data_IF_183433284322
#
_entry.id   IF_183433284322
#
_cell.length_a   1.000
_cell.length_b   1.000
_cell.length_c   1.000
_cell.angle_alpha   90.00
_cell.angle_beta   90.00
_cell.angle_gamma   90.00
#
_symmetry.space_group_name_H-M   'P 1'
#
loop_
_entity.id
_entity.type
_entity.pdbx_description
1 polymer ?
#
# COMPACT_ATOMS: atom_id res chain seq x y z
N UNK A 1 -5.16 -17.26 -21.49
CA UNK A 1 -4.61 -16.39 -20.81
C UNK A 1 -5.68 -15.41 -20.87
N UNK A 2 -6.62 -14.95 -19.79
CA UNK A 2 -7.45 -13.72 -19.55
C UNK A 2 -7.26 -12.92 -18.44
N UNK A 3 -7.46 -11.66 -18.39
CA UNK A 3 -6.98 -10.77 -17.24
C UNK A 3 -8.39 -9.88 -17.26
N UNK A 4 -8.50 -9.31 -15.94
CA UNK A 4 -9.48 -8.85 -15.21
C UNK A 4 -9.10 -7.58 -14.32
N UNK A 5 -9.59 -6.30 -14.87
CA UNK A 5 -9.11 -4.77 -14.10
C UNK A 5 -10.45 -5.04 -12.79
N UNK A 6 -9.56 -4.78 -11.94
CA UNK A 6 -10.33 -5.05 -10.41
C UNK A 6 -9.42 -3.13 -9.86
N UNK A 7 -10.93 -2.23 -9.91
CA UNK A 7 -10.75 -0.91 -9.68
C UNK A 7 -11.27 -0.53 -8.18
N UNK A 8 -10.48 -0.13 -6.57
CA UNK A 8 -11.08 0.04 -5.78
C UNK A 8 -10.61 1.04 -5.29
N UNK A 9 -12.16 2.17 -5.38
CA UNK A 9 -11.89 3.66 -4.70
C UNK A 9 -12.13 3.65 -3.16
N UNK A 10 -10.97 4.29 -2.64
CA UNK A 10 -11.23 4.21 -0.69
C UNK A 10 -10.83 5.94 -0.77
N UNK A 11 -11.04 6.22 0.45
CA UNK A 11 -10.24 7.78 0.96
C UNK A 11 -9.20 7.52 1.57
N UNK A 12 -8.75 6.49 2.64
CA UNK A 12 -7.20 5.80 2.61
C UNK A 12 -7.23 4.70 2.52
N UNK A 13 -6.21 3.71 2.46
CA UNK A 13 -5.76 2.36 2.94
C UNK A 13 -4.67 2.02 3.72
N UNK A 14 -4.72 1.47 4.33
CA UNK A 14 -3.71 0.67 5.22
C UNK A 14 -2.98 -0.10 4.67
N UNK A 15 -1.71 -0.46 5.23
CA UNK A 15 -0.44 -1.16 4.86
C UNK A 15 -1.18 -2.57 4.68
N UNK A 16 -0.92 -3.02 3.25
CA UNK A 16 -1.19 -4.69 2.88
C UNK A 16 -3.19 -4.66 3.06
N UNK A 17 -3.49 -3.44 2.89
CA UNK A 17 -5.24 -3.73 2.75
C UNK A 17 -5.63 -3.89 1.54
N UNK A 18 -5.74 -4.04 0.33
CA UNK A 18 -6.43 -4.05 -0.85
C UNK A 18 -5.73 -5.63 -0.98
N UNK A 19 -4.62 -5.52 -0.45
CA UNK A 19 -3.41 -6.87 -1.09
C UNK A 19 -4.51 -7.90 -0.46
N UNK A 20 -5.17 -8.18 0.72
CA UNK A 20 -6.07 -9.03 1.40
C UNK A 20 -7.38 -9.37 1.38
N UNK A 21 -7.78 -7.44 0.77
CA UNK A 21 -9.30 -7.95 0.38
C UNK A 21 -9.77 -8.70 -0.95
N UNK A 22 -8.62 -8.45 -1.74
CA UNK A 22 -8.50 -8.87 -2.87
C UNK A 22 -8.10 -10.34 -3.05
N UNK A 23 -7.25 -10.80 -2.02
CA UNK A 23 -6.87 -12.70 -1.34
C UNK A 23 -8.07 -13.15 -1.09
N UNK A 24 -8.54 -12.42 -0.54
CA UNK A 24 -9.93 -12.97 0.33
C UNK A 24 -10.60 -13.09 -0.49
N UNK A 25 -11.28 -12.56 -1.12
CA UNK A 25 -12.45 -12.43 -2.59
C UNK A 25 -11.79 -13.54 -3.34
N UNK A 26 -10.75 -13.98 -3.65
CA UNK A 26 -9.76 -14.94 -4.37
C UNK A 26 -10.54 -16.12 -3.89
N UNK A 27 -9.93 -16.56 -2.49
CA UNK A 27 -10.35 -17.27 -1.52
C UNK A 27 -11.91 -17.58 -1.68
N UNK A 28 -12.77 -16.91 -1.30
CA UNK A 28 -14.24 -17.53 -1.67
C UNK A 28 -14.41 -17.78 -3.01
N UNK A 29 -14.34 -16.85 -4.00
CA UNK A 29 -14.62 -17.17 -5.17
C UNK A 29 -14.13 -19.02 -5.89
N UNK A 30 -12.86 -18.97 -5.34
CA UNK A 30 -12.57 -20.65 -5.48
C UNK A 30 -13.19 -21.96 -4.33
N UNK A 31 -14.06 -21.46 -3.65
CA UNK A 31 -14.23 -21.93 -2.19
C UNK A 31 -13.25 -22.81 -1.31
N UNK A 32 -12.74 -21.81 -1.22
CA UNK A 32 -11.31 -22.16 0.06
C UNK A 32 -11.69 -21.46 1.30
N UNK A 33 -12.95 -20.68 1.06
CA UNK A 33 -13.35 -19.56 2.34
C UNK A 33 -14.84 -19.37 2.56
N UNK A 34 -15.88 -19.35 3.13
CA UNK A 34 -17.41 -18.89 2.93
C UNK A 34 -17.28 -17.78 3.08
N UNK A 35 -18.61 -17.23 3.17
CA UNK A 35 -19.07 -15.74 3.15
C UNK A 35 -18.52 -15.02 5.21
N UNK A 36 -19.01 -16.33 5.94
CA UNK A 36 -19.24 -15.89 7.09
C UNK A 36 -17.47 -15.98 7.85
N UNK A 37 -16.48 -16.11 6.83
CA UNK A 37 -14.73 -16.28 7.19
C UNK A 37 -15.12 -14.88 6.94
N UNK A 38 -15.26 -14.16 5.60
CA UNK A 38 -15.08 -12.93 5.73
C UNK A 38 -15.38 -11.87 6.16
N UNK A 39 -16.59 -12.21 6.97
CA UNK A 39 -17.74 -11.47 8.03
C UNK A 39 -16.83 -11.91 9.48
N UNK A 40 -16.40 -12.57 9.47
CA UNK A 40 -15.24 -12.94 10.65
C UNK A 40 -14.59 -11.98 10.57
N UNK A 41 -13.54 -11.48 9.47
CA UNK A 41 -12.15 -10.85 9.62
C UNK A 41 -12.73 -9.58 9.71
N UNK A 42 -13.77 -8.95 10.01
CA UNK A 42 -14.01 -7.51 10.82
C UNK A 42 -14.18 -7.62 12.15
N UNK A 43 -13.88 -8.88 12.80
CA UNK A 43 -14.18 -9.07 14.31
C UNK A 43 -12.68 -8.49 15.24
N UNK A 44 -12.63 -8.30 16.17
CA UNK A 44 -11.58 -8.22 17.08
C UNK A 44 -10.50 -9.51 16.89
N UNK A 45 -10.88 -10.81 16.49
CA UNK A 45 -9.64 -11.62 16.19
C UNK A 45 -9.22 -11.79 14.90
N UNK A 46 -8.12 -11.79 15.20
CA UNK A 46 -7.14 -12.13 14.18
C UNK A 46 -6.95 -13.41 13.00
N UNK A 47 -7.40 -13.20 12.35
CA UNK A 47 -7.87 -14.25 11.56
C UNK A 47 -6.38 -14.07 10.32
N UNK A 48 -6.36 -15.28 9.66
CA UNK A 48 -5.32 -15.02 8.45
C UNK A 48 -5.89 -14.87 7.54
N UNK A 49 -5.76 -13.99 6.71
CA UNK A 49 -6.21 -13.24 5.52
C UNK A 49 -4.94 -13.40 4.30
N UNK A 50 -5.12 -14.14 3.10
CA UNK A 50 -4.47 -14.48 2.02
C UNK A 50 -3.97 -13.20 1.60
N UNK A 51 -3.05 -12.78 1.33
CA UNK A 51 -1.89 -11.37 0.63
C UNK A 51 -1.69 -11.93 -0.61
N UNK A 52 -2.51 -11.35 -1.50
CA UNK A 52 -2.16 -11.64 -3.23
C UNK A 52 -1.01 -10.94 -3.20
N UNK A 53 0.30 -11.28 -3.88
CA UNK A 53 1.30 -10.30 -4.73
C UNK A 53 0.99 -9.09 -4.84
N UNK A 54 2.37 -8.32 -5.15
CA UNK A 54 2.48 -6.96 -5.22
C UNK A 54 1.81 -6.51 -6.90
N UNK A 55 2.43 -7.85 -8.02
CA UNK A 55 2.21 -7.99 -9.42
C UNK A 55 1.01 -7.75 -9.59
N UNK A 56 0.28 -6.63 -9.96
CA UNK A 56 -0.80 -6.43 -10.92
C UNK A 56 -1.46 -5.15 -9.60
N UNK A 57 -1.28 -4.58 -9.18
CA UNK A 57 -1.05 -3.65 -7.61
C UNK A 57 -0.60 -2.30 -8.49
N UNK A 58 -1.65 -1.66 -8.93
CA UNK A 58 -0.84 -0.07 -9.10
C UNK A 58 -1.97 1.14 -8.91
N UNK A 59 -1.38 2.12 -8.63
CA UNK A 59 -2.29 3.49 -8.31
C UNK A 59 -3.17 4.06 -9.51
N UNK A 60 -4.11 4.37 -9.75
CA UNK A 60 -4.75 4.81 -11.00
C UNK A 60 -4.86 6.32 -10.99
N UNK A 61 -5.22 6.52 -9.96
CA UNK A 61 -5.89 7.97 -9.73
C UNK A 61 -6.18 8.93 -8.32
N UNK A 62 -5.38 9.71 -7.89
CA UNK A 62 -5.70 10.34 -6.47
C UNK A 62 -6.57 11.49 -6.95
N UNK A 63 -8.21 11.31 -5.74
CA UNK A 63 -8.95 12.45 -6.10
C UNK A 63 -8.85 13.64 -5.19
N UNK A 64 -9.34 15.01 -5.53
CA UNK A 64 -8.99 16.07 -4.88
C UNK A 64 -10.50 16.94 -4.73
N UNK A 65 -11.28 16.06 -4.75
CA UNK A 65 -12.51 16.74 -4.44
C UNK A 65 -12.98 17.61 -3.65
N UNK A 66 -12.48 16.62 -2.41
CA UNK A 66 -12.85 17.43 -0.98
C UNK A 66 -11.99 18.49 -0.90
N UNK A 67 -10.48 18.99 -1.47
CA UNK A 67 -9.87 19.96 -1.34
C UNK A 67 -9.90 21.43 -1.78
N UNK A 68 -10.47 20.52 -3.46
CA UNK A 68 -11.40 21.31 -4.42
C UNK A 68 -12.09 22.05 -4.08
N UNK A 69 -13.21 21.54 -3.41
CA UNK A 69 -14.51 21.64 -3.08
C UNK A 69 -13.94 22.78 -1.41
N UNK A 70 -13.43 22.85 -0.70
CA UNK A 70 -13.18 23.51 0.52
C UNK A 70 -11.99 24.52 -0.44
N UNK A 71 -11.56 24.73 -0.70
CA UNK A 71 -10.33 25.93 -1.51
C UNK A 71 -10.62 26.66 -2.82
N UNK A 72 -12.02 26.45 -2.87
CA UNK A 72 -12.91 26.99 -4.38
C UNK A 72 -12.62 28.41 -4.45
N UNK A 73 -12.44 29.35 -3.26
CA UNK A 73 -12.51 30.79 -3.29
C UNK A 73 -10.84 31.13 -3.18
N UNK A 74 -9.69 30.33 -2.76
CA UNK A 74 -8.77 31.08 -2.53
C UNK A 74 -7.39 30.27 -3.41
N UNK A 75 -7.77 28.95 -3.95
CA UNK A 75 -6.48 28.58 -4.71
C UNK A 75 -6.98 27.66 -6.20
N UNK A 76 -6.27 27.43 -7.51
CA UNK A 76 -7.15 27.14 -8.27
C UNK A 76 -7.20 25.35 -7.61
N UNK A 77 -8.28 25.21 -9.27
CA UNK A 77 -8.47 23.73 -8.83
C UNK A 77 -7.77 22.65 -9.18
N UNK A 78 -7.08 21.58 -8.36
CA UNK A 78 -6.17 20.67 -8.64
C UNK A 78 -7.25 19.40 -9.22
N UNK A 79 -6.68 19.08 -10.90
CA UNK A 79 -7.10 18.30 -11.82
C UNK A 79 -6.09 17.84 -12.54
N UNK A 80 -6.22 16.69 -12.77
CA UNK A 80 -5.32 16.14 -13.81
C UNK A 80 -5.79 15.99 -15.40
N UNK A 81 -6.80 16.30 -15.16
CA UNK A 81 -8.24 16.13 -16.84
C UNK A 81 -7.66 16.57 -18.29
N UNK A 82 -6.49 17.62 -18.28
CA UNK A 82 -5.35 17.73 -19.44
C UNK A 82 -4.69 16.66 -19.69
N UNK A 83 -4.19 15.94 -19.06
CA UNK A 83 -3.57 14.42 -19.25
C UNK A 83 -4.15 13.16 -18.92
N UNK A 84 -5.66 13.21 -19.31
CA UNK A 84 -6.38 11.72 -18.72
C UNK A 84 -5.80 10.81 -19.84
N UNK A 85 -5.49 11.56 -21.33
CA UNK A 85 -5.51 10.84 -22.39
C UNK A 85 -3.81 10.19 -22.53
N UNK A 86 -2.85 11.01 -22.50
CA UNK A 86 -1.36 10.55 -21.74
C UNK A 86 -1.26 9.69 -21.12
N UNK A 87 -1.81 9.57 -19.83
CA UNK A 87 -2.18 8.70 -18.51
C UNK A 87 -2.52 7.49 -18.82
N UNK A 88 -3.82 7.27 -19.53
CA UNK A 88 -4.23 6.20 -19.91
C UNK A 88 -3.67 5.58 -21.46
N UNK A 89 -2.65 6.28 -21.98
CA UNK A 89 -1.96 5.78 -22.94
C UNK A 89 -0.39 4.91 -21.98
N UNK A 90 -0.17 5.58 -20.80
CA UNK A 90 1.07 5.14 -20.18
C UNK A 90 0.99 3.73 -19.45
N UNK A 91 -0.43 3.57 -18.68
CA UNK A 91 -1.07 3.04 -18.33
C UNK A 91 -1.13 1.83 -19.00
N UNK A 92 -1.57 1.71 -20.18
CA UNK A 92 -2.06 0.79 -20.96
C UNK A 92 0.23 0.07 -21.68
N UNK A 93 0.47 1.14 -22.01
CA UNK A 93 1.58 0.92 -22.86
C UNK A 93 3.16 0.36 -21.82
N UNK A 94 3.17 0.96 -20.48
CA UNK A 94 4.32 0.70 -19.81
C UNK A 94 3.80 -0.04 -18.74
N UNK A 95 2.81 0.32 -17.47
CA UNK A 95 2.29 -0.49 -16.51
C UNK A 95 1.73 -1.83 -17.04
N UNK A 96 0.48 -1.93 -17.83
CA UNK A 96 -0.23 -3.05 -17.86
C UNK A 96 0.54 -4.42 -18.77
N UNK A 97 1.71 -3.45 -19.37
CA UNK A 97 2.23 -4.65 -20.27
C UNK A 97 3.46 -5.29 -19.95
N UNK A 98 3.67 -4.46 -18.68
CA UNK A 98 4.99 -4.64 -18.16
C UNK A 98 4.28 -5.72 -16.85
N UNK A 99 3.47 -5.47 -16.39
CA UNK A 99 2.99 -6.63 -15.79
C UNK A 99 2.34 -8.15 -15.81
N UNK A 100 1.72 -7.92 -17.65
CA UNK A 100 1.31 -9.19 -18.18
C UNK A 100 2.38 -9.59 -18.59
N UNK A 101 3.85 -9.04 -19.09
CA UNK A 101 5.15 -9.58 -19.18
C UNK A 101 5.61 -10.72 -17.88
N UNK A 102 5.66 -9.92 -16.91
CA UNK A 102 6.51 -10.47 -16.02
C UNK A 102 5.39 -11.61 -15.29
N UNK A 103 4.06 -11.85 -15.15
CA UNK A 103 3.29 -12.76 -14.95
C UNK A 103 3.55 -13.94 -15.78
N UNK A 104 3.92 -13.44 -17.38
CA UNK A 104 3.68 -14.61 -17.98
C UNK A 104 5.01 -15.25 -17.95
N UNK A 105 6.51 -14.57 -17.63
CA UNK A 105 7.56 -15.10 -17.28
C UNK A 105 7.69 -16.11 -16.21
N UNK A 106 7.04 -15.21 -15.17
CA UNK A 106 7.63 -15.98 -13.80
C UNK A 106 6.10 -16.77 -13.15
N UNK A 107 5.15 -16.11 -13.63
CA UNK A 107 3.69 -16.79 -13.21
C UNK A 107 3.54 -16.77 -11.99
N UNK A 108 3.90 -15.55 -11.65
CA UNK A 108 3.88 -15.34 -10.01
C UNK A 108 2.63 -15.16 -9.08
N UNK A 109 1.49 -15.00 -9.92
CA UNK A 109 0.20 -14.81 -9.24
C UNK A 109 -0.79 -16.52 -9.33
N UNK A 110 -0.12 -17.23 -10.34
CA UNK A 110 -0.35 -18.90 -10.37
C UNK A 110 0.29 -19.75 -9.16
N UNK A 111 1.89 -19.01 -8.76
CA UNK A 111 2.20 -20.06 -8.08
C UNK A 111 1.93 -19.56 -6.32
N UNK A 112 1.44 -18.21 -6.22
CA UNK A 112 0.08 -17.90 -5.25
C UNK A 112 -0.93 -18.58 -5.02
N UNK A 113 -1.35 -18.25 -6.07
CA UNK A 113 -3.26 -19.51 -6.10
C UNK A 113 -2.58 -20.55 -6.21
N UNK A 114 -1.48 -21.47 -6.55
CA UNK A 114 -1.21 -22.83 -5.82
C UNK A 114 -1.04 -23.15 -4.12
N UNK A 115 -0.34 -21.69 -3.68
CA UNK A 115 -0.51 -21.93 -2.38
C UNK A 115 -1.49 -21.44 -1.51
N UNK A 116 -3.04 -20.75 -1.78
CA UNK A 116 -3.81 -20.65 -1.60
C UNK A 116 -4.89 -21.50 -0.49
N UNK A 117 -4.42 -22.90 -0.47
CA UNK A 117 -4.97 -23.91 -0.63
C UNK A 117 -4.45 -24.40 1.49
N UNK A 118 -3.04 -23.85 1.56
CA UNK A 118 -2.58 -23.96 3.25
C UNK A 118 -2.84 -23.06 3.85
N UNK A 119 -3.77 -21.56 3.71
CA UNK A 119 -4.62 -21.02 4.42
C UNK A 119 -5.66 -21.52 5.33
N UNK A 120 -5.43 -21.25 6.45
CA UNK A 120 -6.21 -21.79 7.44
C UNK A 120 -7.32 -20.21 7.74
N UNK A 121 -8.80 -20.09 8.16
CA UNK A 121 -9.24 -18.83 7.84
C UNK A 121 -10.00 -19.04 9.11
N UNK A 122 -9.38 -19.55 10.21
CA UNK A 122 -9.74 -20.13 11.47
C UNK A 122 -9.38 -18.85 11.87
N UNK A 123 -10.08 -18.24 13.15
CA UNK A 123 -10.15 -16.98 14.11
C UNK A 123 -9.06 -17.53 15.27
N UNK A 124 -7.98 -16.80 15.26
CA UNK A 124 -7.01 -16.83 16.13
C UNK A 124 -7.38 -16.60 17.55
N UNK A 125 -8.24 -17.14 18.46
CA UNK A 125 -8.04 -16.38 20.02
C UNK A 125 -6.89 -16.14 20.36
N UNK A 126 -6.56 -15.22 20.77
CA UNK A 126 -5.46 -14.93 21.46
C UNK A 126 -5.96 -14.70 22.89
N UNK A 127 -5.83 -16.47 23.54
CA UNK A 127 -5.99 -16.24 25.48
C UNK A 127 -4.82 -15.08 25.65
N UNK A 128 -5.54 -14.48 26.57
CA UNK A 128 -4.68 -13.30 27.54
C UNK A 128 -4.14 -14.23 28.63
N UNK A 129 -3.10 -15.32 28.58
CA UNK A 129 -2.68 -16.32 29.68
C UNK A 129 -1.96 -17.09 29.27
N UNK A 130 -0.81 -17.41 30.23
CA UNK A 130 0.76 -17.92 30.02
C UNK A 130 0.58 -19.12 29.56
N UNK A 131 1.33 -19.39 28.16
CA UNK A 131 1.60 -20.69 27.48
C UNK A 131 3.40 -20.56 27.37
N UNK A 132 4.05 -21.12 27.93
CA UNK A 132 5.32 -21.47 27.93
C UNK A 132 5.80 -20.96 26.20
N UNK A 133 7.24 -20.63 26.05
CA UNK A 133 7.59 -20.24 24.96
C UNK A 133 8.40 -21.81 24.32
N UNK A 134 7.94 -21.99 22.89
CA UNK A 134 8.64 -23.15 22.47
C UNK A 134 10.02 -23.58 22.36
N UNK A 135 11.10 -23.84 22.90
CA UNK A 135 12.61 -23.96 22.77
C UNK A 135 12.73 -23.69 20.91
N UNK A 136 13.50 -22.69 20.73
CA UNK A 136 14.06 -22.53 19.46
C UNK A 136 14.52 -23.78 18.94
N UNK A 137 13.67 -24.01 18.08
CA UNK A 137 13.99 -25.15 17.00
C UNK A 137 15.40 -24.69 16.01
N UNK A 138 16.17 -25.34 15.79
CA UNK A 138 17.26 -25.05 14.79
C UNK A 138 16.74 -25.27 13.52
N UNK A 139 16.68 -24.29 12.57
CA UNK A 139 16.28 -25.07 11.08
C UNK A 139 16.95 -23.79 10.05
N UNK A 140 18.28 -24.46 9.11
CA UNK A 140 19.19 -23.91 8.37
C UNK A 140 18.32 -22.81 7.47
N UNK A 141 19.06 -21.92 7.31
CA UNK A 141 18.75 -20.51 7.09
C UNK A 141 18.51 -21.00 4.94
N UNK A 142 17.75 -19.81 5.11
CA UNK A 142 17.54 -18.74 3.85
C UNK A 142 17.56 -17.17 3.99
N UNK A 143 18.45 -16.82 3.55
CA UNK A 143 19.02 -15.48 3.62
C UNK A 143 18.24 -14.94 2.47
N UNK A 144 16.83 -14.03 3.00
CA UNK A 144 16.59 -12.90 2.24
C UNK A 144 16.39 -11.57 3.33
N UNK A 145 17.41 -11.23 3.65
CA UNK A 145 17.79 -10.08 4.12
C UNK A 145 18.09 -8.77 3.05
N UNK A 146 16.14 -8.43 3.29
CA UNK A 146 16.34 -7.07 3.15
C UNK A 146 16.58 -5.86 4.04
N UNK A 147 17.85 -5.35 3.86
CA UNK A 147 18.49 -3.73 4.50
C UNK A 147 17.56 -3.25 4.92
N UNK A 148 16.66 -3.20 5.62
CA UNK A 148 16.15 -1.84 6.34
C UNK A 148 17.42 -0.61 6.74
N UNK A 149 17.94 0.10 5.73
CA UNK A 149 18.83 1.37 5.97
C UNK A 149 17.82 2.83 6.54
N UNK A 150 17.38 2.59 7.76
CA UNK A 150 16.74 3.88 8.43
C UNK A 150 17.68 5.13 8.57
N UNK A 151 17.96 5.55 7.46
CA UNK A 151 18.48 6.88 7.63
C UNK A 151 17.54 8.19 8.29
N UNK A 152 17.62 8.23 10.10
CA UNK A 152 16.92 9.06 10.59
C UNK A 152 18.12 10.52 11.18
N UNK A 153 19.00 10.86 9.81
CA UNK A 153 19.20 12.34 10.86
C UNK A 153 18.96 13.08 10.35
N UNK A 154 18.72 14.16 11.69
CA UNK A 154 18.22 15.68 11.41
C UNK A 154 19.38 16.54 10.94
N UNK A 155 18.88 16.85 10.08
CA UNK A 155 19.24 18.63 9.43
C UNK A 155 18.38 19.71 10.00
N UNK A 156 19.30 20.23 10.88
CA UNK A 156 18.82 21.34 11.17
C UNK A 156 19.62 22.17 11.04
N UNK A 157 19.38 23.46 10.06
CA UNK A 157 20.59 24.13 8.88
C UNK A 157 19.87 25.41 8.53
N UNK A 158 20.08 26.26 9.37
CA UNK A 158 20.16 27.95 9.38
C UNK A 158 20.31 28.82 8.30
N UNK A 159 19.33 29.53 7.87
CA UNK A 159 19.10 30.53 6.88
C UNK A 159 19.66 32.58 7.57
N UNK A 160 21.03 32.10 7.56
CA UNK A 160 21.87 33.65 7.34
C UNK A 160 21.73 33.77 6.24
N UNK A 161 21.22 35.53 6.14
CA UNK A 161 21.25 36.06 4.74
C UNK A 161 21.87 37.37 5.39
N UNK A 162 23.57 37.72 5.37
CA UNK A 162 24.30 38.64 5.75
C UNK A 162 24.14 40.09 5.43
N UNK A 163 24.97 40.87 6.25
CA UNK A 163 25.66 42.01 5.90
C UNK A 163 25.24 42.99 4.90
N UNK A 164 25.37 44.79 4.77
CA UNK A 164 26.04 45.28 5.61
C UNK A 164 25.24 46.66 5.67
N UNK A 165 25.64 47.91 6.48
CA UNK A 165 27.10 48.15 6.65
C UNK A 165 26.59 49.63 8.00
N UNK A 166 26.59 50.92 8.02
CA UNK A 166 26.64 52.03 8.91
C UNK A 166 25.51 52.80 8.78
N UNK A 167 25.54 53.54 9.88
CA UNK A 167 24.54 54.91 9.36
C UNK A 167 24.37 55.97 10.47
N UNK A 168 24.59 56.03 11.57
CA UNK A 168 24.29 57.14 12.36
C UNK A 168 23.38 58.13 12.25
N UNK A 169 21.68 58.01 12.99
CA UNK A 169 22.14 59.54 13.72
C UNK A 169 20.60 59.85 14.84
N UNK A 170 20.14 60.29 15.57
CA UNK A 170 19.73 60.49 16.58
C UNK A 170 18.49 61.59 16.07
N UNK A 171 17.46 61.78 16.14
CA UNK A 171 16.74 62.58 17.03
C UNK A 171 15.16 62.12 17.58
N UNK A 172 14.38 62.63 18.39
CA UNK A 172 13.53 62.70 18.60
C UNK A 172 12.28 63.32 17.80
N UNK A 173 11.11 63.11 17.68
CA UNK A 173 9.87 64.05 18.08
C UNK A 173 8.57 63.31 17.52
#
# INVERSE_FOLDING_TARGET
MEWIRIQVKGQSFMLHQIRKMIGMAVAVARGFAVMEDVYSTFNHESVDVPRIPGLGLYLDSVFFDFYNKKFQQSHPPLSWEEWDEEIEAFKADQIVSEILRQEKKHEIIKQWLSNLYHHKYEARCRHAGNSPLPAPATQDGDNDEDEDDDDDENGDGDEQRGEQEEGTSRASA
#
